data_IF_537693716335
#
_entry.id   IF_537693716335
#
_cell.length_a   1.000
_cell.length_b   1.000
_cell.length_c   1.000
_cell.angle_alpha   90.00
_cell.angle_beta   90.00
_cell.angle_gamma   90.00
#
_symmetry.space_group_name_H-M   'P 1'
#
loop_
_entity.id
_entity.type
_entity.pdbx_description
1 polymer ?
#
# COMPACT_ATOMS: atom_id res chain seq x y z
N UNK A 1 1.42 -12.71 1.87
CA UNK A 1 2.09 -11.81 1.56
C UNK A 1 3.55 -11.29 2.17
N UNK A 2 3.85 -10.07 2.93
CA UNK A 2 4.93 -10.01 3.35
C UNK A 2 6.02 -11.30 3.67
N UNK A 3 5.60 -12.40 4.31
CA UNK A 3 6.18 -13.26 4.96
C UNK A 3 6.79 -14.12 3.47
N UNK A 4 6.40 -14.26 2.39
CA UNK A 4 6.85 -14.93 1.48
C UNK A 4 7.94 -13.56 0.51
N UNK A 5 7.54 -12.39 0.71
CA UNK A 5 8.56 -11.73 0.51
C UNK A 5 10.15 -11.51 1.04
N UNK A 6 10.17 -11.70 2.41
CA UNK A 6 10.96 -11.54 3.30
C UNK A 6 11.95 -13.32 3.18
N UNK A 7 11.10 -14.44 2.79
CA UNK A 7 11.85 -15.51 2.59
C UNK A 7 12.21 -15.13 1.40
N UNK A 8 11.92 -14.99 -0.01
CA UNK A 8 12.80 -14.75 -1.26
C UNK A 8 13.97 -14.04 -1.02
N UNK A 9 14.17 -12.86 -0.47
CA UNK A 9 14.67 -11.99 0.09
C UNK A 9 15.84 -12.91 0.82
N UNK A 10 15.36 -12.89 1.70
CA UNK A 10 16.36 -13.98 2.81
C UNK A 10 17.50 -14.88 1.86
N UNK A 11 16.91 -15.67 0.98
CA UNK A 11 17.33 -16.67 -0.15
C UNK A 11 18.23 -16.23 -0.88
N UNK A 12 17.98 -15.06 -1.98
CA UNK A 12 18.26 -14.49 -2.68
C UNK A 12 19.69 -13.77 -2.19
N UNK A 13 19.42 -12.99 -0.74
CA UNK A 13 20.43 -12.01 -0.85
C UNK A 13 20.43 -10.88 -1.34
N UNK A 14 19.69 -10.62 -2.33
CA UNK A 14 19.67 -9.35 -3.57
C UNK A 14 19.51 -8.38 -2.91
N UNK A 15 19.79 -7.43 -2.27
CA UNK A 15 19.40 -6.04 -1.78
C UNK A 15 18.30 -5.35 -2.75
N UNK A 16 18.31 -5.54 -3.85
CA UNK A 16 17.37 -4.62 -4.80
C UNK A 16 16.45 -5.49 -5.75
N UNK A 17 16.31 -6.27 -4.63
CA UNK A 17 15.09 -7.77 -5.60
C UNK A 17 13.86 -6.66 -5.72
N UNK A 18 13.27 -6.13 -4.11
CA UNK A 18 12.07 -5.97 -4.68
C UNK A 18 12.23 -4.10 -5.35
N UNK A 19 13.09 -3.65 -5.79
CA UNK A 19 13.12 -2.84 -6.54
C UNK A 19 12.79 -3.07 -7.82
N UNK A 20 13.77 -4.25 -8.70
CA UNK A 20 13.79 -4.93 -10.00
C UNK A 20 12.24 -5.72 -9.53
N UNK A 21 12.00 -6.12 -9.00
CA UNK A 21 10.19 -6.78 -9.08
C UNK A 21 9.65 -5.80 -9.60
N UNK A 22 9.61 -4.84 -8.41
CA UNK A 22 8.39 -3.92 -9.02
C UNK A 22 8.73 -2.90 -10.28
N UNK A 23 9.88 -2.84 -11.00
CA UNK A 23 10.07 -2.62 -12.44
C UNK A 23 9.14 -3.54 -13.46
N UNK A 24 8.46 -4.90 -13.40
CA UNK A 24 7.81 -5.97 -13.74
C UNK A 24 6.76 -6.21 -13.45
N UNK A 25 6.21 -5.46 -12.43
CA UNK A 25 4.68 -5.91 -12.16
C UNK A 25 3.83 -4.91 -13.15
N UNK A 26 3.29 -5.18 -13.91
CA UNK A 26 2.03 -4.36 -14.42
C UNK A 26 1.30 -4.20 -14.13
N UNK A 27 0.35 -3.67 -15.07
CA UNK A 27 -1.14 -2.75 -14.41
C UNK A 27 -1.87 -3.81 -14.34
N UNK A 28 -2.17 -5.07 -15.00
CA UNK A 28 -3.05 -6.35 -15.24
C UNK A 28 -2.69 -6.44 -13.77
N UNK A 29 -1.57 -6.73 -12.66
CA UNK A 29 -1.66 -7.19 -11.28
C UNK A 29 -2.09 -6.63 -10.76
N UNK A 30 -2.97 -5.59 -10.84
CA UNK A 30 -3.82 -4.66 -10.34
C UNK A 30 -5.63 -4.88 -10.46
N UNK A 31 -5.64 -5.53 -11.20
CA UNK A 31 -7.02 -6.41 -11.64
C UNK A 31 -7.40 -4.88 -12.75
N UNK A 32 -9.10 -5.21 -12.23
CA UNK A 32 -9.75 -4.06 -12.59
C UNK A 32 -9.52 -2.58 -11.95
N UNK A 33 -8.76 -2.36 -11.24
CA UNK A 33 -8.31 -1.32 -10.64
C UNK A 33 -7.37 -0.85 -11.81
N UNK A 34 -6.53 -1.75 -12.09
CA UNK A 34 -5.43 -1.33 -13.24
C UNK A 34 -5.81 -0.82 -14.44
N UNK A 35 -7.04 -1.41 -15.14
CA UNK A 35 -7.78 -1.35 -16.10
C UNK A 35 -8.24 0.40 -15.98
N UNK A 36 -9.22 0.42 -15.01
CA UNK A 36 -9.09 2.03 -14.87
C UNK A 36 -8.12 2.96 -14.73
N UNK A 37 -7.52 2.79 -14.01
CA UNK A 37 -6.23 3.65 -13.84
C UNK A 37 -5.74 3.54 -15.66
N UNK A 38 -5.46 2.99 -16.42
CA UNK A 38 -5.24 3.14 -17.99
C UNK A 38 -6.14 3.33 -18.58
N UNK A 39 -7.81 3.69 -18.15
CA UNK A 39 -8.60 4.15 -18.66
C UNK A 39 -8.35 5.70 -18.90
N UNK A 40 -8.15 5.97 -17.59
CA UNK A 40 -8.14 7.24 -17.47
C UNK A 40 -7.71 8.30 -18.40
N UNK A 41 -8.56 9.69 -18.70
CA UNK A 41 -8.28 10.77 -19.90
C UNK A 41 -7.33 11.73 -19.64
N UNK A 42 -6.65 11.51 -18.02
CA UNK A 42 -5.92 12.48 -17.56
C UNK A 42 -5.21 12.12 -16.45
N UNK A 43 -3.73 12.72 -16.08
CA UNK A 43 -3.62 12.29 -14.42
C UNK A 43 -3.88 12.94 -13.62
N UNK A 44 -4.78 14.20 -13.46
CA UNK A 44 -5.80 14.61 -12.62
C UNK A 44 -7.33 13.24 -12.39
N UNK A 45 -7.54 12.78 -12.82
CA UNK A 45 -8.32 11.66 -13.50
C UNK A 45 -7.44 10.50 -12.46
N UNK A 46 -6.29 9.79 -12.72
CA UNK A 46 -5.95 9.32 -12.48
C UNK A 46 -5.61 9.12 -10.35
N UNK A 47 -5.23 10.58 -10.54
CA UNK A 47 -5.22 10.90 -8.74
C UNK A 47 -6.35 10.69 -8.02
N UNK A 48 -7.46 11.33 -8.36
CA UNK A 48 -8.96 11.19 -8.46
C UNK A 48 -9.42 9.37 -7.95
N UNK A 49 -9.22 8.97 -8.74
CA UNK A 49 -9.09 7.47 -9.02
C UNK A 49 -8.59 6.56 -7.83
N UNK A 50 -7.08 7.05 -7.76
CA UNK A 50 -6.52 6.30 -7.01
C UNK A 50 -7.15 6.78 -5.27
N UNK A 51 -7.25 8.11 -5.19
CA UNK A 51 -7.75 8.83 -3.63
C UNK A 51 -9.05 8.24 -3.55
N UNK A 52 -10.21 7.54 -4.11
CA UNK A 52 -11.22 6.89 -4.31
C UNK A 52 -10.79 5.86 -4.02
N UNK A 53 -10.07 4.63 -4.61
CA UNK A 53 -10.39 3.04 -4.53
C UNK A 53 -9.18 2.73 -3.77
N UNK A 54 -8.25 3.71 -3.23
CA UNK A 54 -6.74 2.98 -2.29
C UNK A 54 -7.00 1.98 -1.62
N UNK A 55 -7.64 1.88 -0.81
CA UNK A 55 -8.84 0.20 -0.58
C UNK A 55 -8.11 -0.93 -1.37
N UNK A 56 -8.43 -1.03 -2.61
CA UNK A 56 -7.84 -1.58 -3.44
C UNK A 56 -6.44 -2.19 -3.82
N UNK A 57 -5.53 -1.24 -2.83
CA UNK A 57 -4.35 -1.36 -3.56
C UNK A 57 -3.82 -2.35 -2.33
N UNK A 58 -4.90 -2.69 -1.21
CA UNK A 58 -4.58 -3.82 -0.20
C UNK A 58 -4.24 -3.39 1.00
N UNK A 59 -4.80 -3.86 2.56
CA UNK A 59 -4.92 -3.82 3.80
C UNK A 59 -2.82 -3.59 4.19
N UNK A 60 -2.79 -2.88 4.88
CA UNK A 60 -1.72 -2.49 5.33
C UNK A 60 -0.62 -1.34 4.34
N UNK A 61 -0.95 -0.94 3.00
CA UNK A 61 -0.60 0.08 2.91
C UNK A 61 -1.37 1.15 2.80
N UNK A 62 -0.68 2.25 3.43
CA UNK A 62 -1.51 3.73 3.54
C UNK A 62 -1.05 4.72 2.61
N UNK A 63 -1.56 5.41 1.40
CA UNK A 63 -1.46 5.98 0.86
C UNK A 63 -1.52 7.50 0.57
N UNK A 64 -1.24 8.46 1.10
CA UNK A 64 -1.28 9.99 0.67
C UNK A 64 -0.88 10.54 -0.66
N UNK A 65 -1.71 11.09 -1.35
CA UNK A 65 -1.36 12.03 -2.32
C UNK A 65 -1.49 13.43 -1.88
N UNK A 66 0.36 14.20 -1.78
CA UNK A 66 0.29 15.27 -1.67
C UNK A 66 0.29 16.53 -2.48
N UNK A 67 0.07 17.31 -3.17
CA UNK A 67 -0.04 18.42 -4.44
C UNK A 67 0.88 19.51 -4.02
N UNK A 68 1.94 20.01 -4.34
CA UNK A 68 2.49 21.30 -4.20
C UNK A 68 1.96 21.97 -5.12
N UNK A 69 1.25 22.71 -4.58
CA UNK A 69 0.41 24.36 -5.28
C UNK A 69 1.74 25.14 -6.11
N UNK A 70 2.94 25.32 -5.68
CA UNK A 70 3.35 25.99 -6.71
C UNK A 70 4.17 25.44 -7.23
N UNK A 71 4.40 24.23 -7.68
CA UNK A 71 5.07 23.50 -8.90
C UNK A 71 4.50 22.47 -9.51
N UNK A 72 2.95 22.30 -9.27
CA UNK A 72 2.12 21.69 -9.77
C UNK A 72 2.54 19.96 -9.92
N UNK A 73 3.63 19.65 -8.76
CA UNK A 73 4.40 18.27 -8.65
C UNK A 73 3.12 17.34 -7.61
N UNK A 74 3.41 15.88 -8.17
CA UNK A 74 2.83 15.24 -7.06
C UNK A 74 3.54 14.59 -6.00
N UNK A 75 2.97 14.63 -4.53
CA UNK A 75 3.85 13.69 -3.58
C UNK A 75 2.79 12.66 -3.50
N UNK A 76 3.43 11.02 -3.74
CA UNK A 76 2.96 10.08 -3.42
C UNK A 76 3.35 9.50 -1.96
N UNK A 77 3.01 9.74 -1.00
CA UNK A 77 3.88 9.46 0.78
C UNK A 77 3.53 7.95 1.06
N UNK A 78 3.98 6.93 0.74
CA UNK A 78 3.37 5.77 1.65
C UNK A 78 3.91 5.24 2.47
N UNK A 79 3.12 5.03 3.81
CA UNK A 79 3.14 4.26 4.53
C UNK A 79 2.00 3.19 4.95
N UNK A 80 3.13 2.27 5.89
CA UNK A 80 2.52 0.75 6.39
C UNK A 80 2.96 0.40 7.71
N UNK A 81 1.87 -0.31 8.58
CA UNK A 81 1.83 -0.78 9.49
C UNK A 81 2.34 -2.72 9.79
N UNK A 82 3.26 -2.79 9.26
CA UNK A 82 3.85 -3.92 9.40
C UNK A 82 4.60 -4.68 10.36
N UNK A 83 4.61 -5.69 10.70
CA UNK A 83 5.16 -6.18 12.23
C UNK A 83 6.73 -6.09 12.40
N UNK A 84 7.21 -5.55 10.90
CA UNK A 84 8.96 -5.64 11.23
C UNK A 84 9.59 -4.47 10.42
N UNK A 85 10.47 -4.23 10.61
CA UNK A 85 11.93 -2.88 9.56
C UNK A 85 11.69 -3.76 8.68
N UNK A 86 12.09 -4.99 8.38
CA UNK A 86 12.74 -5.34 6.71
C UNK A 86 11.20 -5.27 5.81
N UNK A 87 10.33 -5.89 6.42
CA UNK A 87 8.84 -6.14 5.69
C UNK A 87 8.48 -4.85 5.42
N UNK A 88 8.75 -4.02 6.43
CA UNK A 88 8.60 -2.41 5.75
C UNK A 88 9.04 -2.31 4.82
N UNK A 89 10.26 -2.01 4.81
CA UNK A 89 10.88 -1.64 3.63
C UNK A 89 11.09 -2.53 2.46
N UNK A 90 10.79 -3.70 2.54
CA UNK A 90 10.84 -4.57 1.15
C UNK A 90 9.80 -4.18 0.18
N UNK A 91 8.26 -4.13 1.16
CA UNK A 91 7.00 -3.34 0.70
C UNK A 91 7.42 -1.95 0.18
N UNK A 92 7.78 -1.11 0.74
CA UNK A 92 7.87 0.58 0.10
C UNK A 92 9.13 0.10 -0.94
N UNK A 93 10.06 -0.26 -0.92
CA UNK A 93 10.68 -0.71 -2.13
C UNK A 93 10.03 -1.08 -3.96
N UNK A 94 8.85 -2.07 -3.23
CA UNK A 94 8.40 -2.89 -4.24
C UNK A 94 7.15 -1.59 -4.54
N UNK A 95 6.62 -1.06 -3.65
CA UNK A 95 5.12 -0.17 -4.42
C UNK A 95 6.16 0.95 -4.44
N UNK A 96 7.18 1.76 -4.92
CA UNK A 96 7.30 2.95 -4.95
C UNK A 96 8.06 2.55 -6.55
N UNK A 97 8.99 1.41 -6.66
CA UNK A 97 9.25 1.22 -7.64
C UNK A 97 8.48 0.50 -8.74
N UNK A 98 7.24 -0.30 -8.23
CA UNK A 98 6.11 -0.24 -9.06
C UNK A 98 5.26 0.67 -9.49
N UNK A 99 5.41 2.06 -8.74
CA UNK A 99 4.74 3.52 -9.19
C UNK A 99 5.36 3.89 -10.24
N UNK A 100 6.86 3.86 -10.21
CA UNK A 100 7.31 4.92 -11.51
C UNK A 100 7.17 4.04 -12.45
N UNK A 101 7.13 2.72 -12.34
CA UNK A 101 7.31 1.90 -14.21
C UNK A 101 5.87 2.04 -14.46
N UNK A 102 4.83 2.27 -13.57
CA UNK A 102 3.13 2.31 -14.06
C UNK A 102 3.26 3.69 -14.62
N UNK A 103 3.56 4.54 -13.70
CA UNK A 103 3.42 6.13 -14.18
C UNK A 103 3.65 6.02 -15.98
N UNK A 104 5.49 5.54 -15.88
CA UNK A 104 5.89 5.67 -17.18
C UNK A 104 5.30 5.20 -18.44
N UNK A 105 4.51 3.48 -17.96
CA UNK A 105 3.70 2.84 -18.90
C UNK A 105 2.62 3.87 -19.39
N UNK A 106 1.96 4.51 -18.54
CA UNK A 106 0.62 5.15 -19.00
C UNK A 106 0.49 6.70 -19.25
N UNK A 107 1.96 6.99 -19.18
CA UNK A 107 2.00 8.42 -20.07
C UNK A 107 3.43 7.90 -21.33
N UNK A 108 3.61 6.68 -21.26
CA UNK A 108 4.73 6.55 -22.59
C UNK A 108 5.56 7.63 -22.72
N UNK A 109 6.47 8.02 -21.22
CA UNK A 109 7.41 8.86 -21.03
C UNK A 109 8.34 7.92 -19.97
N UNK A 110 9.42 7.55 -20.66
CA UNK A 110 10.73 7.06 -19.91
C UNK A 110 11.66 8.51 -19.01
N UNK A 111 11.07 9.06 -19.58
CA UNK A 111 12.32 10.17 -19.34
C UNK A 111 11.99 11.28 -18.23
N UNK A 112 10.76 10.45 -17.33
CA UNK A 112 10.64 11.84 -16.46
C UNK A 112 10.96 11.75 -14.95
N UNK A 113 11.80 12.74 -14.81
CA UNK A 113 12.45 13.19 -13.57
C UNK A 113 11.55 13.01 -11.92
N UNK A 114 11.60 11.80 -11.69
CA UNK A 114 10.94 11.25 -10.25
C UNK A 114 12.22 11.54 -9.58
N UNK A 115 11.69 11.76 -7.78
CA UNK A 115 12.64 12.04 -6.90
C UNK A 115 12.20 10.89 -6.11
N UNK A 116 13.14 10.28 -5.32
CA UNK A 116 12.43 8.88 -4.04
C UNK A 116 13.22 9.38 -2.99
N UNK A 117 12.30 9.41 -1.87
CA UNK A 117 12.91 8.65 -0.83
C UNK A 117 12.37 7.66 0.03
N UNK A 118 13.28 7.72 1.16
CA UNK A 118 13.20 6.19 1.93
C UNK A 118 13.50 6.57 3.09
N UNK A 119 12.92 5.85 4.27
CA UNK A 119 12.88 6.07 5.76
C UNK A 119 14.15 5.13 5.93
N UNK A 120 14.01 4.35 5.48
CA UNK A 120 15.24 3.41 5.81
C UNK A 120 16.62 3.90 5.68
N UNK A 121 17.66 3.19 6.16
CA UNK A 121 18.91 3.38 6.13
C UNK A 121 19.32 3.04 4.66
N UNK A 122 20.38 3.86 4.18
CA UNK A 122 20.77 3.41 3.14
C UNK A 122 21.31 2.08 2.80
N UNK A 123 21.35 1.43 1.90
CA UNK A 123 21.95 0.22 1.61
C UNK A 123 23.41 0.34 1.15
N UNK A 124 24.32 -0.76 0.52
CA UNK A 124 25.49 -0.57 -0.01
C UNK A 124 25.82 0.05 -1.12
N UNK A 125 24.88 -0.05 -2.05
CA UNK A 125 24.62 0.03 -3.21
C UNK A 125 23.72 0.86 -3.83
N UNK A 126 23.83 2.21 -3.32
CA UNK A 126 22.93 3.54 -3.68
C UNK A 126 22.65 3.87 -5.36
N UNK A 127 23.91 3.78 -5.74
CA UNK A 127 23.33 3.66 -7.34
C UNK A 127 22.73 2.28 -8.35
N UNK A 128 22.87 1.74 -7.79
CA UNK A 128 22.11 0.07 -8.14
C UNK A 128 20.45 1.00 -8.30
N UNK A 129 20.21 1.46 -7.39
CA UNK A 129 19.13 2.01 -7.30
C UNK A 129 18.26 3.10 -8.02
N UNK A 130 19.70 3.60 -8.07
CA UNK A 130 19.26 5.22 -9.24
C UNK A 130 19.13 4.17 -10.47
N UNK A 131 19.90 3.98 -10.72
CA UNK A 131 20.42 3.13 -12.18
C UNK A 131 18.87 2.75 -12.62
N UNK A 132 18.22 1.38 -11.30
CA UNK A 132 16.96 1.00 -11.90
C UNK A 132 15.98 1.89 -11.60
N UNK A 133 15.60 2.57 -11.44
CA UNK A 133 15.02 3.37 -10.79
C UNK A 133 15.18 4.77 -11.97
N UNK A 134 16.11 4.92 -12.72
CA UNK A 134 16.00 5.72 -13.14
C UNK A 134 16.11 7.30 -12.73
N UNK A 135 15.92 7.49 -11.50
CA UNK A 135 15.51 8.63 -10.75
C UNK A 135 17.07 9.51 -9.47
N UNK A 136 16.98 10.32 -9.00
CA UNK A 136 17.32 10.42 -7.50
C UNK A 136 17.05 10.21 -6.64
N UNK A 137 17.63 9.34 -5.42
CA UNK A 137 17.07 8.47 -4.28
C UNK A 137 17.73 8.98 -3.19
N UNK A 138 16.98 9.15 -2.09
CA UNK A 138 17.91 9.59 -1.00
C UNK A 138 17.38 8.77 0.17
N UNK A 139 17.96 8.00 1.22
CA UNK A 139 17.92 7.16 2.11
C UNK A 139 17.83 8.02 3.54
N UNK A 140 17.59 7.70 4.43
CA UNK A 140 17.51 8.06 5.67
C UNK A 140 16.36 9.52 5.94
N UNK A 141 15.13 9.35 5.28
CA UNK A 141 14.32 10.13 5.59
C UNK A 141 13.18 10.60 6.37
N UNK A 142 12.80 11.48 6.28
CA UNK A 142 11.16 11.29 7.25
C UNK A 142 10.29 10.31 6.84
N UNK A 143 10.31 9.98 5.75
CA UNK A 143 9.40 9.72 4.71
C UNK A 143 9.31 8.77 3.40
N UNK A 144 8.47 7.59 3.41
CA UNK A 144 8.81 6.83 1.97
C UNK A 144 7.90 7.97 0.83
N UNK A 145 8.41 8.53 0.07
CA UNK A 145 8.05 9.24 -0.63
C UNK A 145 8.22 9.22 -1.97
N UNK A 146 7.41 9.52 -3.45
CA UNK A 146 7.92 9.35 -4.71
C UNK A 146 7.24 11.05 -5.22
N UNK A 147 8.13 11.28 -5.10
CA UNK A 147 7.91 12.62 -6.01
C UNK A 147 7.68 12.84 -7.55
N UNK A 148 6.29 13.38 -7.94
CA UNK A 148 6.01 12.89 -9.24
C UNK A 148 6.24 14.50 -10.73
N UNK A 149 6.79 14.50 -11.24
CA UNK A 149 7.07 15.66 -11.67
C UNK A 149 5.13 16.45 -12.08
N UNK A 150 5.33 17.66 -12.59
CA UNK A 150 4.06 17.73 -12.94
C UNK A 150 3.46 16.80 -14.53
N UNK A 151 2.89 16.46 -14.56
CA UNK A 151 2.21 15.39 -15.38
C UNK A 151 0.68 16.18 -16.37
N UNK A 152 0.46 17.56 -16.05
CA UNK A 152 -0.72 18.01 -16.80
C UNK A 152 -0.52 18.02 -18.28
N UNK A 153 0.26 17.86 -18.85
CA UNK A 153 0.34 18.53 -20.32
C UNK A 153 0.53 17.22 -20.95
N UNK A 154 1.29 16.06 -20.00
CA UNK A 154 1.01 14.18 -20.73
C UNK A 154 -0.34 13.74 -20.94
N UNK A 155 -0.22 13.12 -22.24
CA UNK A 155 -1.17 12.40 -22.60
C UNK A 155 -1.31 11.17 -21.96
N UNK A 156 -2.15 10.59 -21.70
CA UNK A 156 -2.16 9.48 -21.02
C UNK A 156 -2.32 8.73 -22.52
N UNK A 157 -2.09 7.16 -23.02
CA UNK A 157 -1.82 6.48 -24.15
C UNK A 157 -3.03 5.60 -24.28
N UNK A 158 -3.93 5.28 -23.48
CA UNK A 158 -4.92 4.28 -23.08
C UNK A 158 -5.93 5.04 -22.77
N UNK A 159 -5.64 6.12 -22.77
CA UNK A 159 -7.43 7.06 -22.80
C UNK A 159 -9.02 6.71 -23.05
N UNK A 160 -9.72 6.33 -22.44
CA UNK A 160 -10.76 5.59 -23.04
C UNK A 160 -11.87 6.00 -22.17
N UNK A 161 -13.16 6.66 -22.50
CA UNK A 161 -13.66 7.48 -21.46
C UNK A 161 -14.92 6.32 -21.01
N UNK A 162 -14.96 5.31 -22.43
CA UNK A 162 -16.00 4.25 -22.05
C UNK A 162 -15.79 2.71 -21.63
N UNK A 163 -14.43 3.14 -21.60
CA UNK A 163 -13.69 2.00 -21.22
C UNK A 163 -13.69 1.76 -19.56
N UNK A 164 -13.25 3.25 -18.81
CA UNK A 164 -13.03 3.97 -18.09
C UNK A 164 -14.02 3.85 -17.06
N UNK A 165 -15.62 3.78 -17.67
CA UNK A 165 -16.80 3.68 -16.73
C UNK A 165 -16.99 2.02 -16.55
N UNK A 166 -16.84 1.13 -17.46
CA UNK A 166 -17.19 -0.24 -16.82
C UNK A 166 -15.84 -0.71 -16.01
N UNK A 167 -14.69 -0.25 -15.71
CA UNK A 167 -13.65 -0.54 -15.09
C UNK A 167 -13.87 -0.15 -13.63
N UNK A 168 -14.40 1.21 -13.47
CA UNK A 168 -14.72 2.00 -12.72
C UNK A 168 -16.08 1.24 -11.79
N UNK A 169 -17.11 1.12 -12.57
CA UNK A 169 -18.07 0.21 -11.81
C UNK A 169 -17.75 -0.75 -11.27
N UNK A 170 -16.55 -1.81 -11.97
CA UNK A 170 -16.01 -2.81 -11.24
C UNK A 170 -15.09 -2.90 -10.22
N UNK A 171 -14.26 -1.54 -9.57
CA UNK A 171 -13.99 -1.15 -8.75
C UNK A 171 -15.16 -0.96 -7.41
N UNK A 172 -16.20 -0.13 -7.93
CA UNK A 172 -17.32 0.34 -7.01
C UNK A 172 -17.40 -0.84 -6.40
N UNK A 173 -18.12 -1.76 -7.50
CA UNK A 173 -18.57 -3.41 -7.02
C UNK A 173 -17.43 -4.12 -6.02
N UNK A 174 -15.84 -3.83 -6.31
CA UNK A 174 -15.15 -4.71 -5.17
C UNK A 174 -14.86 -3.38 -4.19
N UNK A 175 -14.82 -2.53 -4.21
CA UNK A 175 -15.25 -1.79 -3.11
C UNK A 175 -15.92 -1.98 -2.17
N UNK A 176 -17.50 -1.75 -2.38
CA UNK A 176 -18.96 -2.24 -2.05
C UNK A 176 -18.35 -3.93 -1.15
N UNK A 177 -17.69 -4.94 -2.35
CA UNK A 177 -17.59 -5.86 -1.37
C UNK A 177 -16.87 -6.10 -0.42
N UNK A 178 -15.37 -5.28 -0.22
CA UNK A 178 -14.55 -5.32 0.57
C UNK A 178 -15.25 -4.39 1.97
N UNK A 179 -16.06 -3.40 1.92
CA UNK A 179 -16.73 -3.07 2.81
C UNK A 179 -17.67 -3.92 3.74
N UNK A 180 -19.00 -4.89 2.67
CA UNK A 180 -19.29 -5.71 3.34
C UNK A 180 -18.42 -6.69 3.62
N UNK A 181 -17.06 -7.33 3.14
CA UNK A 181 -16.30 -8.02 4.01
C UNK A 181 -15.52 -7.60 5.12
N UNK A 182 -15.58 -6.37 5.40
CA UNK A 182 -15.81 -5.26 6.56
C UNK A 182 -17.09 -6.07 8.00
N UNK A 183 -16.82 -7.56 8.16
CA UNK A 183 -17.55 -8.38 9.26
C UNK A 183 -16.35 -7.67 10.47
N UNK A 184 -17.76 -7.64 11.67
CA UNK A 184 -17.04 -7.57 12.82
C UNK A 184 -15.39 -7.31 13.22
N UNK A 185 -15.07 -8.78 13.00
CA UNK A 185 -13.67 -9.69 12.76
C UNK A 185 -12.60 -8.46 12.16
N UNK A 186 -12.77 -7.83 10.68
CA UNK A 186 -12.27 -6.99 11.06
C UNK A 186 -12.07 -5.49 10.98
N UNK A 187 -13.12 -5.17 11.59
CA UNK A 187 -13.26 -3.66 12.64
C UNK A 187 -12.50 -4.04 13.40
N UNK A 188 -12.35 -5.13 14.10
CA UNK A 188 -12.03 -5.63 15.23
C UNK A 188 -10.45 -5.49 14.86
N UNK A 189 -10.25 -6.58 14.46
CA UNK A 189 -8.26 -6.39 13.90
C UNK A 189 -7.50 -5.06 13.41
N UNK A 190 -8.49 -4.17 13.17
CA UNK A 190 -8.32 -2.68 12.72
C UNK A 190 -7.86 -2.14 13.86
N UNK A 191 -8.81 -2.26 15.05
CA UNK A 191 -8.21 -1.36 16.06
C UNK A 191 -7.54 -2.01 16.69
N UNK A 192 -7.17 -3.20 16.91
CA UNK A 192 -6.21 -3.88 17.60
C UNK A 192 -4.51 -3.43 16.87
N UNK A 193 -4.77 -3.34 15.16
CA UNK A 193 -3.60 -2.85 14.56
C UNK A 193 -3.68 -1.52 14.90
N UNK A 194 -4.00 -1.04 15.28
CA UNK A 194 -3.70 0.87 15.49
C UNK A 194 -3.24 0.35 17.12
N UNK A 195 -3.78 -0.05 18.17
CA UNK A 195 -3.69 -0.34 19.70
C UNK A 195 -1.61 -0.36 20.09
N UNK A 196 -0.58 -0.25 18.98
CA UNK A 196 0.60 -0.22 18.86
C UNK A 196 1.70 -0.31 20.02
N UNK A 197 1.22 -1.67 20.63
CA UNK A 197 1.67 -2.60 21.55
C UNK A 197 0.90 -2.70 22.68
N UNK A 198 0.51 -2.15 23.24
CA UNK A 198 -1.08 -2.48 24.53
C UNK A 198 -2.01 -3.05 23.69
N UNK A 199 -2.53 -4.49 23.89
CA UNK A 199 -3.95 -4.93 23.33
C UNK A 199 -4.45 -4.19 24.05
N UNK A 200 -5.72 -3.45 23.53
CA UNK A 200 -6.62 -3.06 23.65
C UNK A 200 -7.99 -4.61 24.55
N UNK A 201 -8.12 -4.29 25.61
CA UNK A 201 -9.04 -5.05 25.88
C UNK A 201 -10.08 -5.05 25.19
N UNK A 202 -11.38 -6.33 25.43
CA UNK A 202 -12.54 -6.79 24.97
C UNK A 202 -13.80 -5.28 24.91
N UNK A 203 -13.54 -4.95 26.59
CA UNK A 203 -14.11 -3.31 26.68
C UNK A 203 -14.13 -2.48 26.10
N UNK A 204 -12.61 -2.47 25.73
CA UNK A 204 -12.07 -0.60 25.23
C UNK A 204 -12.62 -0.73 23.79
N UNK A 205 -12.52 -1.85 23.05
CA UNK A 205 -12.70 -2.43 21.62
C UNK A 205 -14.05 -2.12 21.43
N UNK A 206 -15.30 -2.72 22.40
CA UNK A 206 -16.48 -2.71 22.19
C UNK A 206 -16.59 -1.31 22.22
N UNK A 207 -15.84 -0.58 22.83
CA UNK A 207 -15.97 1.10 23.21
C UNK A 207 -15.84 1.30 21.98
N UNK A 208 -14.83 1.63 21.46
CA UNK A 208 -14.33 1.91 20.28
C UNK A 208 -15.29 1.45 18.97
N UNK A 209 -15.72 0.42 19.08
CA UNK A 209 -16.96 -0.04 17.72
C UNK A 209 -18.48 0.62 18.19
N UNK A 210 -18.44 1.38 19.24
CA UNK A 210 -20.27 1.93 19.63
C UNK A 210 -20.86 0.72 20.01
N UNK A 211 -20.38 -0.18 20.75
CA UNK A 211 -21.04 -1.49 20.72
C UNK A 211 -20.84 -1.94 22.57
N UNK A 212 -21.66 -2.95 22.89
CA UNK A 212 -21.42 -4.08 23.92
C UNK A 212 -20.36 -4.43 24.22
N UNK A 213 -20.13 -5.44 25.16
CA UNK A 213 -19.21 -6.26 24.92
C UNK A 213 -19.90 -7.61 24.59
N UNK A 214 -21.44 -7.80 25.06
CA UNK A 214 -22.07 -8.79 24.44
C UNK A 214 -22.19 -8.99 23.15
N UNK A 215 -22.56 -8.04 22.60
CA UNK A 215 -22.84 -7.69 21.54
C UNK A 215 -21.78 -7.87 20.18
N UNK A 216 -20.54 -7.37 20.88
CA UNK A 216 -19.28 -7.47 20.30
C UNK A 216 -19.17 -9.39 20.18
N UNK A 217 -19.28 -9.96 21.29
CA UNK A 217 -18.92 -11.61 21.47
C UNK A 217 -20.01 -12.16 20.81
N UNK A 218 -21.40 -11.73 20.17
CA UNK A 218 -21.93 -12.35 19.68
C UNK A 218 -21.81 -12.30 18.29
N UNK A 219 -21.40 -10.78 17.33
CA UNK A 219 -21.35 -10.24 16.47
C UNK A 219 -20.06 -11.26 15.46
N UNK A 220 -18.86 -11.70 16.82
CA UNK A 220 -17.99 -12.41 16.28
C UNK A 220 -17.88 -13.89 16.12
N UNK A 221 -19.33 -14.27 17.20
CA UNK A 221 -19.62 -15.58 16.84
C UNK A 221 -20.88 -15.96 15.89
N UNK A 222 -20.83 -14.96 15.32
CA UNK A 222 -22.03 -15.43 14.05
C UNK A 222 -21.41 -15.21 12.72
N UNK A 223 -19.81 -14.88 12.81
CA UNK A 223 -18.66 -14.56 12.19
C UNK A 223 -17.73 -16.08 12.28
N UNK A 224 -18.08 -17.14 12.74
CA UNK A 224 -17.26 -18.00 13.37
C UNK A 224 -15.94 -17.62 14.09
N UNK A 225 -15.56 -16.46 14.82
CA UNK A 225 -14.93 -15.86 15.03
C UNK A 225 -14.58 -15.47 16.57
N UNK A 226 -14.01 -15.11 17.15
CA UNK A 226 -13.75 -14.43 18.75
C UNK A 226 -12.54 -13.70 19.07
N UNK A 227 -12.90 -12.65 20.14
CA UNK A 227 -12.08 -11.83 20.40
C UNK A 227 -10.85 -12.55 20.39
N UNK A 228 -10.65 -13.41 21.30
CA UNK A 228 -9.19 -14.58 21.87
C UNK A 228 -8.76 -14.61 19.91
N UNK A 229 -9.37 -15.16 19.60
CA UNK A 229 -8.78 -16.31 18.00
C UNK A 229 -8.11 -14.75 17.41
N UNK A 230 -8.91 -14.00 17.66
CA UNK A 230 -7.80 -12.45 16.67
C UNK A 230 -7.16 -11.94 17.57
N UNK A 231 -6.93 -11.43 19.15
CA UNK A 231 -5.89 -11.19 19.77
C UNK A 231 -4.81 -11.73 19.56
N UNK A 232 -4.97 -13.58 19.83
CA UNK A 232 -3.61 -14.05 19.96
C UNK A 232 -2.74 -14.26 18.68
N UNK A 233 -3.88 -13.88 17.58
CA UNK A 233 -2.97 -13.75 16.38
C UNK A 233 -2.31 -12.64 16.37
N UNK A 234 -2.83 -11.68 16.88
CA UNK A 234 -2.15 -10.28 16.77
C UNK A 234 -1.01 -10.57 17.83
N UNK A 235 -0.81 -11.07 18.95
CA UNK A 235 0.42 -11.69 19.35
C UNK A 235 1.46 -12.34 19.29
N UNK A 236 0.79 -13.51 18.42
CA UNK A 236 1.69 -14.34 17.74
C UNK A 236 2.33 -13.27 16.31
N UNK A 237 2.37 -11.89 16.11
CA UNK A 237 2.64 -11.15 14.82
C UNK A 237 3.61 -10.54 15.69
N UNK A 238 3.21 -9.90 17.02
CA UNK A 238 4.17 -8.48 17.74
C UNK A 238 4.51 -8.89 18.70
N UNK A 239 4.98 -9.99 19.38
CA UNK A 239 5.77 -10.47 20.54
C UNK A 239 7.27 -10.83 19.35
N UNK A 240 8.28 -10.03 19.72
CA UNK A 240 9.48 -10.77 19.41
C UNK A 240 9.76 -12.25 20.03
N UNK A 241 10.37 -13.46 19.03
CA UNK A 241 10.61 -14.36 19.67
C UNK A 241 12.47 -14.35 20.64
N UNK A 242 11.05 -13.69 22.14
CA UNK A 242 12.60 -14.47 22.73
C UNK A 242 13.06 -16.27 23.01
N UNK A 243 14.33 -15.93 22.08
CA UNK A 243 14.65 -17.55 22.01
C UNK A 243 15.19 -17.93 23.17
N UNK A 244 14.62 -19.05 24.13
CA UNK A 244 15.31 -19.18 24.70
C UNK A 244 16.55 -20.31 24.98
N UNK A 245 17.41 -19.62 25.55
CA UNK A 245 18.83 -20.53 25.75
C UNK A 245 18.27 -22.08 26.31
#
# INVERSE_FOLDING_TARGET
MPRVIERIYNYTKDEALMIKLGQRLDLTFLGSFGFALMSCTDFTAVVKLINRYKLLLGSGVSLKILSDSHNSNYTLRFSNSLINNLQTRLINELIISQSIYLIKIITNNDQLNFKVTFKHEGINNKKLYESILNCDVKFNQSHNDLTIPDLSMEKLISANSAVHVIYEEQCEKLLRDLNKIDNFSAAVRRILLQAGGDLPDIKEVAFKLHTSESTLRRRLKDESSSYRIISVSYTHLTLPTTERV
#
